data_IF_079791367983
#
_entry.id   IF_079791367983
#
_cell.length_a   1.000
_cell.length_b   1.000
_cell.length_c   1.000
_cell.angle_alpha   90.00
_cell.angle_beta   90.00
_cell.angle_gamma   90.00
#
_symmetry.space_group_name_H-M   'P 1'
#
loop_
_entity.id
_entity.type
_entity.pdbx_description
1 polymer ?
#
# COMPACT_ATOMS: atom_id res chain seq x y z
N UNK A 1 -108.78 35.29 -9.14
CA UNK A 1 -108.08 34.72 -10.45
C UNK A 1 -106.56 34.75 -10.80
N UNK A 2 -105.83 34.08 -9.71
CA UNK A 2 -104.13 34.41 -9.97
C UNK A 2 -104.21 33.81 -11.81
N UNK A 3 -102.73 34.56 -12.08
CA UNK A 3 -101.95 33.77 -13.12
C UNK A 3 -100.36 34.33 -12.88
N UNK A 4 -99.84 32.80 -12.52
CA UNK A 4 -98.37 32.85 -12.58
C UNK A 4 -97.98 33.28 -13.87
N UNK A 5 -96.62 33.80 -14.32
CA UNK A 5 -95.83 33.56 -15.39
C UNK A 5 -94.70 34.97 -14.99
N UNK A 6 -93.35 34.70 -14.44
CA UNK A 6 -92.89 32.98 -15.71
C UNK A 6 -91.27 33.06 -14.83
N UNK A 7 -90.86 32.10 -15.01
CA UNK A 7 -89.12 31.73 -14.25
C UNK A 7 -88.56 32.52 -15.53
N UNK A 8 -87.24 33.09 -14.45
CA UNK A 8 -85.95 33.45 -14.95
C UNK A 8 -84.49 33.34 -14.46
N UNK A 9 -84.68 32.39 -13.83
CA UNK A 9 -83.46 32.19 -12.84
C UNK A 9 -82.22 32.57 -13.85
N UNK A 10 -80.95 33.49 -13.24
CA UNK A 10 -79.86 33.04 -13.48
C UNK A 10 -79.20 33.33 -12.07
N UNK A 11 -78.90 31.68 -11.85
CA UNK A 11 -78.03 30.64 -11.11
C UNK A 11 -77.52 30.41 -12.04
N UNK A 12 -76.72 30.83 -13.01
CA UNK A 12 -75.58 30.09 -12.92
C UNK A 12 -74.78 29.08 -12.09
N UNK A 13 -74.59 27.49 -12.04
CA UNK A 13 -74.20 26.90 -11.80
C UNK A 13 -72.70 27.66 -11.83
N UNK A 14 -71.80 27.72 -10.69
CA UNK A 14 -70.69 28.10 -10.93
C UNK A 14 -70.27 26.05 -10.43
N UNK A 15 -69.44 25.99 -11.87
CA UNK A 15 -69.11 24.47 -12.20
C UNK A 15 -67.40 24.60 -10.94
N UNK A 16 -67.79 23.97 -10.10
CA UNK A 16 -66.30 23.72 -9.71
C UNK A 16 -65.86 23.15 -10.47
N UNK A 17 -64.68 23.50 -10.83
CA UNK A 17 -63.94 22.90 -11.35
C UNK A 17 -62.97 21.40 -10.77
N UNK A 18 -63.22 20.75 -10.18
CA UNK A 18 -62.15 20.17 -9.64
C UNK A 18 -61.15 19.34 -10.08
N UNK A 19 -60.33 20.42 -10.28
CA UNK A 19 -59.22 19.86 -10.85
C UNK A 19 -58.53 18.23 -10.61
N UNK A 20 -58.44 17.09 -11.17
CA UNK A 20 -57.81 16.07 -10.96
C UNK A 20 -56.78 15.93 -10.68
N UNK A 21 -56.12 16.04 -9.18
CA UNK A 21 -55.06 15.90 -9.24
C UNK A 21 -53.90 14.87 -9.39
N UNK A 22 -55.13 13.80 -9.13
CA UNK A 22 -54.45 12.21 -9.12
C UNK A 22 -53.62 11.96 -10.52
N UNK A 23 -54.11 12.23 -11.67
CA UNK A 23 -53.50 11.96 -12.75
C UNK A 23 -52.40 13.35 -12.96
N UNK A 24 -51.90 14.59 -12.21
CA UNK A 24 -51.06 15.50 -12.37
C UNK A 24 -50.17 14.77 -11.87
N UNK A 25 -50.05 14.30 -10.07
CA UNK A 25 -49.51 13.62 -9.32
C UNK A 25 -48.47 12.51 -10.27
N UNK A 26 -49.56 11.89 -10.59
CA UNK A 26 -48.65 10.24 -11.47
C UNK A 26 -47.58 11.22 -12.52
N UNK A 27 -48.06 12.22 -13.49
CA UNK A 27 -47.02 12.42 -14.39
C UNK A 27 -45.86 12.60 -13.79
N UNK A 28 -46.12 13.58 -12.55
CA UNK A 28 -44.96 14.42 -11.90
C UNK A 28 -43.99 13.43 -11.06
N UNK A 29 -45.00 12.21 -10.03
CA UNK A 29 -43.75 11.05 -9.86
C UNK A 29 -43.14 10.65 -11.02
N UNK A 30 -43.46 10.14 -12.57
CA UNK A 30 -42.70 9.36 -13.78
C UNK A 30 -41.17 10.53 -13.86
N UNK A 31 -41.64 12.08 -13.83
CA UNK A 31 -40.60 12.58 -13.95
C UNK A 31 -39.46 12.79 -13.07
N UNK A 32 -40.09 12.46 -11.51
CA UNK A 32 -38.84 12.02 -10.97
C UNK A 32 -37.87 11.31 -10.40
N UNK A 33 -38.89 10.07 -10.84
CA UNK A 33 -37.90 8.96 -11.25
C UNK A 33 -37.19 8.50 -12.70
N UNK A 34 -37.53 9.28 -13.26
CA UNK A 34 -36.67 9.14 -14.88
C UNK A 34 -35.54 10.52 -14.20
N UNK A 35 -35.40 11.63 -13.69
CA UNK A 35 -35.05 12.25 -13.26
C UNK A 35 -33.25 11.66 -12.32
N UNK A 36 -34.02 10.51 -11.25
CA UNK A 36 -33.15 10.18 -10.47
C UNK A 36 -32.40 8.77 -10.97
N UNK A 37 -33.22 8.16 -12.04
CA UNK A 37 -32.28 7.09 -12.32
C UNK A 37 -31.00 7.70 -13.60
N UNK A 38 -31.36 8.65 -14.47
CA UNK A 38 -30.40 9.60 -15.51
C UNK A 38 -28.65 9.47 -14.64
N UNK A 39 -29.10 9.59 -13.68
CA UNK A 39 -27.48 10.08 -12.62
C UNK A 39 -26.73 9.10 -12.79
N UNK A 40 -25.60 8.90 -13.59
CA UNK A 40 -24.51 7.86 -14.03
C UNK A 40 -23.69 7.61 -12.63
N UNK A 41 -23.39 6.60 -12.05
CA UNK A 41 -22.54 6.23 -10.98
C UNK A 41 -21.14 6.54 -11.24
N UNK A 42 -20.45 7.22 -10.06
CA UNK A 42 -19.34 7.45 -10.72
C UNK A 42 -18.31 6.32 -10.30
N UNK A 43 -17.57 5.59 -11.05
CA UNK A 43 -16.46 4.70 -10.89
C UNK A 43 -15.56 5.26 -10.84
N UNK A 44 -14.68 5.43 -10.22
CA UNK A 44 -13.57 5.72 -9.92
C UNK A 44 -12.52 4.69 -10.27
N UNK A 45 -12.43 4.64 -11.67
CA UNK A 45 -11.18 3.54 -12.01
C UNK A 45 -9.86 4.08 -11.62
N UNK A 46 -9.33 3.43 -10.95
CA UNK A 46 -7.81 3.62 -10.62
C UNK A 46 -6.92 2.92 -11.23
N UNK A 47 -6.41 3.61 -12.34
CA UNK A 47 -5.20 2.31 -13.93
C UNK A 47 -4.53 2.14 -12.93
N UNK A 48 -4.62 1.04 -12.31
CA UNK A 48 -3.15 0.43 -11.89
C UNK A 48 -2.68 -0.23 -12.90
N UNK A 49 -1.73 0.46 -13.88
CA UNK A 49 -0.61 -0.19 -14.46
C UNK A 49 0.56 -1.29 -13.69
N UNK A 50 -0.20 -2.60 -13.66
CA UNK A 50 0.85 -3.59 -12.90
C UNK A 50 1.75 -3.91 -14.16
N UNK A 51 2.99 -3.45 -13.92
CA UNK A 51 4.06 -4.46 -14.87
C UNK A 51 3.88 -5.65 -14.86
N UNK A 52 3.60 -6.24 -15.92
CA UNK A 52 3.29 -7.49 -16.44
C UNK A 52 5.11 -8.16 -16.62
N UNK A 53 5.19 -8.97 -15.55
CA UNK A 53 6.23 -9.89 -15.64
C UNK A 53 6.77 -9.93 -14.12
N UNK A 54 6.63 -12.05 -13.91
CA UNK A 54 7.52 -11.96 -12.93
C UNK A 54 8.97 -11.34 -13.66
N UNK A 55 10.23 -10.54 -12.70
CA UNK A 55 11.65 -10.44 -13.23
C UNK A 55 12.00 -11.62 -13.30
N UNK A 56 12.88 -11.52 -14.79
CA UNK A 56 13.88 -12.76 -15.09
C UNK A 56 14.58 -12.92 -13.72
N UNK A 57 14.71 -14.41 -13.29
CA UNK A 57 15.21 -14.78 -11.85
C UNK A 57 17.00 -14.07 -12.39
N UNK A 58 17.85 -13.86 -11.42
CA UNK A 58 18.71 -12.67 -11.85
C UNK A 58 20.00 -13.52 -11.87
N UNK A 59 19.93 -12.77 -13.37
CA UNK A 59 21.73 -13.82 -14.35
C UNK A 59 22.36 -13.76 -13.63
N UNK A 60 22.99 -13.59 -12.52
CA UNK A 60 24.30 -13.85 -11.83
C UNK A 60 23.53 -14.32 -10.11
N UNK A 61 24.33 -15.52 -9.32
CA UNK A 61 23.81 -15.46 -7.93
C UNK A 61 24.75 -14.10 -7.48
N UNK A 62 24.27 -13.28 -6.18
CA UNK A 62 24.30 -12.81 -5.56
C UNK A 62 26.12 -13.02 -4.85
N UNK A 63 27.02 -12.36 -5.15
CA UNK A 63 28.45 -13.24 -4.31
C UNK A 63 27.59 -12.73 -2.45
N UNK A 64 27.78 -13.56 -1.88
CA UNK A 64 27.65 -13.75 -0.62
C UNK A 64 29.11 -13.58 0.04
N UNK A 65 29.23 -12.92 0.80
CA UNK A 65 30.25 -12.03 2.18
C UNK A 65 30.06 -12.71 3.49
N UNK A 66 30.58 -13.69 4.22
CA UNK A 66 30.17 -13.83 5.11
C UNK A 66 31.06 -12.97 6.39
N UNK A 67 30.20 -12.43 7.67
CA UNK A 67 30.66 -12.17 8.46
C UNK A 67 30.74 -12.44 10.07
N UNK A 68 31.36 -13.47 10.35
CA UNK A 68 31.15 -14.22 11.61
C UNK A 68 31.74 -13.28 12.80
N UNK A 69 31.11 -13.65 13.53
CA UNK A 69 31.59 -12.74 15.18
C UNK A 69 31.76 -14.10 16.25
N UNK A 70 32.84 -14.15 16.60
CA UNK A 70 33.04 -15.51 17.28
C UNK A 70 32.79 -15.04 18.95
N UNK A 71 32.86 -15.93 20.06
CA UNK A 71 32.70 -15.53 21.51
C UNK A 71 33.37 -15.00 22.07
N UNK A 72 34.36 -14.62 21.51
CA UNK A 72 35.20 -13.11 22.22
C UNK A 72 35.37 -11.75 21.50
N UNK A 73 34.49 -11.55 20.51
CA UNK A 73 34.14 -10.54 19.61
C UNK A 73 35.05 -10.52 18.33
N UNK A 74 36.38 -11.92 18.39
CA UNK A 74 36.63 -11.60 17.29
C UNK A 74 36.10 -12.02 16.01
N UNK A 75 36.36 -11.06 15.08
CA UNK A 75 35.52 -10.78 13.54
C UNK A 75 36.58 -11.69 12.55
N UNK A 76 35.63 -12.74 11.84
CA UNK A 76 36.09 -13.07 10.55
C UNK A 76 35.22 -12.79 9.64
N UNK A 77 35.87 -12.60 8.04
CA UNK A 77 35.51 -12.62 7.11
C UNK A 77 35.84 -13.79 6.48
N UNK A 78 34.44 -14.04 5.35
CA UNK A 78 34.80 -15.38 4.81
C UNK A 78 35.63 -16.34 5.57
N UNK A 79 35.63 -16.60 6.69
CA UNK A 79 36.40 -17.88 7.66
C UNK A 79 37.85 -17.39 7.86
N UNK A 80 38.01 -16.55 6.97
CA UNK A 80 39.83 -15.31 7.42
C UNK A 80 39.29 -14.65 9.07
N UNK A 81 40.04 -14.35 9.94
CA UNK A 81 40.35 -13.92 11.20
C UNK A 81 40.82 -12.88 10.48
N UNK A 82 39.75 -11.77 10.58
CA UNK A 82 40.60 -10.13 10.56
C UNK A 82 41.47 -9.30 11.48
N UNK A 83 42.85 -9.14 11.55
CA UNK A 83 43.58 -8.40 12.69
C UNK A 83 43.69 -7.05 13.22
N UNK A 84 42.58 -6.15 12.70
CA UNK A 84 42.44 -5.01 13.14
C UNK A 84 40.96 -4.44 12.13
N UNK A 85 39.80 -3.69 12.91
CA UNK A 85 38.76 -2.93 12.55
C UNK A 85 38.99 -2.00 11.37
N UNK A 86 40.35 -1.68 11.09
CA UNK A 86 40.39 -0.73 9.95
C UNK A 86 40.46 -1.90 8.73
N UNK A 87 40.68 -2.80 8.15
CA UNK A 87 40.75 -3.93 7.79
C UNK A 87 39.24 -4.24 7.60
N UNK A 88 38.32 -4.17 8.44
CA UNK A 88 37.09 -4.92 8.32
C UNK A 88 36.03 -3.46 7.53
N UNK A 89 36.51 -2.43 8.01
CA UNK A 89 36.08 -1.12 7.26
C UNK A 89 36.58 -1.06 6.03
N UNK A 90 37.89 -1.35 5.41
CA UNK A 90 38.26 -1.48 4.32
C UNK A 90 37.20 -2.45 3.69
N UNK A 91 37.58 -3.04 3.71
CA UNK A 91 36.69 -4.72 3.28
C UNK A 91 35.81 -4.06 2.92
N UNK A 92 34.62 -3.29 3.79
CA UNK A 92 33.04 -2.68 3.42
C UNK A 92 33.29 -1.97 2.25
N UNK A 93 33.97 -1.04 2.47
CA UNK A 93 34.27 -0.08 1.91
C UNK A 93 34.08 -0.65 0.54
N UNK A 94 35.37 -1.73 0.18
CA UNK A 94 35.74 -2.19 -1.27
C UNK A 94 34.14 -3.29 -1.46
N UNK A 95 33.18 -3.35 -0.77
CA UNK A 95 32.40 -4.77 -1.01
C UNK A 95 30.98 -3.54 -1.52
N UNK A 96 31.20 -2.03 -0.51
CA UNK A 96 29.79 -1.26 -0.94
C UNK A 96 30.57 -0.42 -2.29
N UNK A 97 31.47 -0.15 -2.45
CA UNK A 97 31.90 0.34 -4.22
C UNK A 97 31.84 -0.30 -5.23
N UNK A 98 31.27 -1.36 -5.13
CA UNK A 98 30.47 -2.33 -6.08
C UNK A 98 29.38 -1.69 -6.62
N UNK A 99 28.99 -1.80 -7.94
CA UNK A 99 27.73 -1.78 -9.25
C UNK A 99 26.08 -2.67 -7.97
N UNK A 100 26.89 -3.80 -8.21
CA UNK A 100 26.10 -4.91 -7.58
C UNK A 100 26.62 -5.68 -6.37
N UNK A 101 26.68 -4.78 -5.24
CA UNK A 101 26.69 -5.15 -3.87
C UNK A 101 26.70 -6.51 -3.43
N UNK A 102 27.46 -7.38 -2.71
CA UNK A 102 27.49 -8.62 -2.47
C UNK A 102 26.40 -8.49 -1.28
N UNK A 103 25.96 -9.66 -0.97
CA UNK A 103 25.12 -9.91 0.27
C UNK A 103 26.08 -10.20 1.03
N UNK A 104 25.87 -9.59 2.26
CA UNK A 104 26.62 -9.51 3.64
C UNK A 104 25.73 -9.77 4.77
N UNK A 105 25.64 -11.10 5.01
CA UNK A 105 25.97 -12.37 5.80
C UNK A 105 26.45 -12.13 7.54
N UNK A 106 26.08 -11.41 8.31
CA UNK A 106 26.80 -11.59 9.75
C UNK A 106 25.85 -12.70 10.64
N UNK A 107 27.05 -13.33 10.92
CA UNK A 107 26.63 -14.55 11.98
C UNK A 107 27.23 -14.52 13.39
N UNK A 108 26.51 -13.75 14.53
CA UNK A 108 27.24 -13.62 15.47
C UNK A 108 26.98 -15.44 16.47
N UNK A 109 28.38 -15.43 17.35
CA UNK A 109 28.11 -16.96 18.27
C UNK A 109 27.12 -16.16 19.09
N UNK A 110 26.27 -17.41 19.67
CA UNK A 110 25.46 -16.99 20.40
C UNK A 110 25.89 -16.47 22.06
N UNK A 111 27.57 -17.05 22.08
CA UNK A 111 27.50 -15.93 23.53
C UNK A 111 28.61 -14.26 23.19
N UNK A 112 28.55 -14.23 22.56
CA UNK A 112 28.96 -13.25 22.25
C UNK A 112 27.86 -12.04 22.49
N UNK A 113 28.93 -10.62 22.71
CA UNK A 113 28.08 -9.66 23.37
C UNK A 113 27.55 -8.89 22.34
N UNK A 114 26.30 -8.37 22.43
CA UNK A 114 25.47 -7.58 21.73
C UNK A 114 26.47 -6.29 21.05
N UNK A 115 26.99 -5.71 21.91
CA UNK A 115 28.10 -4.72 21.60
C UNK A 115 28.92 -5.16 19.84
N UNK A 116 29.68 -6.65 20.28
CA UNK A 116 30.26 -6.32 19.27
C UNK A 116 29.46 -6.28 17.65
N UNK A 117 28.48 -7.00 17.70
CA UNK A 117 27.24 -7.13 16.49
C UNK A 117 26.68 -5.93 16.13
N UNK A 118 26.32 -5.08 17.15
CA UNK A 118 25.69 -4.09 16.94
C UNK A 118 27.07 -2.93 16.20
N UNK A 119 28.26 -2.82 16.60
CA UNK A 119 29.27 -2.25 16.29
C UNK A 119 29.28 -2.61 14.59
N UNK A 120 29.63 -4.17 14.32
CA UNK A 120 30.06 -4.37 13.10
C UNK A 120 28.63 -3.81 12.18
N UNK A 121 27.34 -3.95 12.77
CA UNK A 121 26.28 -3.50 12.02
C UNK A 121 26.09 -2.23 11.42
N UNK A 122 26.54 -1.14 12.57
CA UNK A 122 26.41 0.18 12.52
C UNK A 122 27.83 0.47 11.62
N UNK A 123 28.92 -0.02 11.61
CA UNK A 123 29.80 -0.05 10.69
C UNK A 123 29.18 -0.26 9.41
N UNK A 124 28.83 -1.21 8.95
CA UNK A 124 28.45 -2.01 7.80
C UNK A 124 26.99 -0.75 7.77
N UNK A 125 26.59 -0.62 8.14
CA UNK A 125 25.55 0.66 7.24
C UNK A 125 25.98 1.78 7.20
N UNK A 126 27.14 2.38 7.92
CA UNK A 126 27.25 3.75 7.48
C UNK A 126 28.40 3.76 6.42
N UNK A 127 28.82 2.85 6.05
CA UNK A 127 29.58 2.51 4.96
C UNK A 127 28.98 2.36 3.77
N UNK A 128 27.65 2.66 3.74
CA UNK A 128 27.29 2.56 2.05
C UNK A 128 26.58 0.73 1.75
N UNK A 129 27.02 -0.08 3.03
CA UNK A 129 26.34 -1.80 2.83
C UNK A 129 24.29 -1.76 2.62
N UNK A 130 23.56 -1.96 1.81
CA UNK A 130 22.50 -1.88 1.36
C UNK A 130 22.40 -2.97 1.90
N UNK A 131 22.94 -4.70 1.30
CA UNK A 131 22.28 -5.80 0.80
C UNK A 131 22.81 -6.06 2.26
N UNK A 132 22.66 -6.34 3.45
CA UNK A 132 22.76 -6.93 5.10
C UNK A 132 21.41 -7.51 5.48
N UNK A 133 22.11 -8.82 6.05
CA UNK A 133 21.40 -10.16 6.78
C UNK A 133 21.68 -10.85 7.73
N UNK A 134 21.58 -11.21 8.92
CA UNK A 134 21.43 -11.83 9.89
C UNK A 134 21.11 -13.72 9.46
N UNK A 135 22.48 -13.92 10.01
CA UNK A 135 22.45 -15.47 9.54
C UNK A 135 22.19 -16.23 11.02
N UNK A 136 21.81 -17.44 11.22
CA UNK A 136 21.86 -18.27 12.41
C UNK A 136 20.57 -17.53 13.66
N UNK A 137 20.03 -16.61 13.35
CA UNK A 137 19.40 -15.84 14.10
C UNK A 137 18.06 -17.47 14.90
N UNK A 138 17.91 -18.59 14.19
CA UNK A 138 17.33 -19.73 14.85
C UNK A 138 17.98 -20.15 16.15
N UNK A 139 19.73 -19.83 16.20
CA UNK A 139 19.84 -20.10 17.79
C UNK A 139 19.37 -19.29 19.04
N UNK A 140 18.71 -18.58 18.83
CA UNK A 140 18.38 -17.37 19.76
C UNK A 140 16.99 -17.13 19.45
N UNK A 141 16.08 -18.14 18.86
CA UNK A 141 14.53 -18.47 19.21
C UNK A 141 15.01 -19.04 20.17
N UNK A 142 14.33 -19.35 21.27
CA UNK A 142 13.91 -19.99 22.50
C UNK A 142 12.31 -20.03 22.68
#
# INVERSE_FOLDING_TARGET
MGMNIGSGGSSEPDVMVDMNTTPLIDVMLVLLIMLIITIPVQLHSVNLNMPAGNPPPPTKEPVVVTIDIDFDGTILWNGETLADRNVLQAKLREAAAVPDQPEVHVRPNKLVEYKYVAEVLAESQRLGVTKLGMVGNEQFVK
#
